data_IF_505828301152
#
_entry.id   IF_505828301152
#
_cell.length_a   1.000
_cell.length_b   1.000
_cell.length_c   1.000
_cell.angle_alpha   90.00
_cell.angle_beta   90.00
_cell.angle_gamma   90.00
#
_symmetry.space_group_name_H-M   'P 1'
#
loop_
_entity.id
_entity.type
_entity.pdbx_description
1 polymer ?
#
# COMPACT_ATOMS: atom_id res chain seq x y z
N UNK A 1 -52.95 18.98 -3.66
CA UNK A 1 -52.07 18.35 -3.16
C UNK A 1 -51.12 17.33 -3.95
N UNK A 2 -49.97 17.87 -4.64
CA UNK A 2 -49.13 17.47 -6.01
C UNK A 2 -48.96 15.93 -5.11
N UNK A 3 -48.39 15.03 -6.16
CA UNK A 3 -47.87 13.55 -5.52
C UNK A 3 -46.58 13.77 -5.82
N UNK A 4 -45.64 13.33 -4.50
CA UNK A 4 -44.26 13.50 -4.53
C UNK A 4 -43.60 12.37 -5.31
N UNK A 5 -42.94 12.43 -6.92
CA UNK A 5 -42.14 11.46 -7.28
C UNK A 5 -41.68 10.63 -6.21
N UNK A 6 -41.73 9.06 -6.49
CA UNK A 6 -40.87 8.14 -5.72
C UNK A 6 -39.38 7.62 -6.91
N UNK A 7 -38.54 8.53 -6.37
CA UNK A 7 -37.42 8.19 -7.22
C UNK A 7 -37.73 6.56 -7.42
N UNK A 8 -37.18 6.31 -8.87
CA UNK A 8 -37.04 4.85 -8.82
C UNK A 8 -35.52 4.17 -8.02
N UNK A 9 -35.96 2.37 -8.22
CA UNK A 9 -34.41 2.01 -7.56
C UNK A 9 -33.25 2.61 -8.27
N UNK A 10 -32.35 3.73 -7.99
CA UNK A 10 -31.33 3.85 -8.57
C UNK A 10 -30.37 2.65 -9.19
N UNK A 11 -30.32 2.40 -10.53
CA UNK A 11 -29.50 1.39 -11.24
C UNK A 11 -28.07 1.35 -10.45
N UNK A 12 -27.73 -0.13 -10.05
CA UNK A 12 -26.95 0.27 -8.91
C UNK A 12 -25.64 0.00 -9.90
N UNK A 13 -25.12 1.38 -10.83
CA UNK A 13 -23.92 1.26 -11.10
C UNK A 13 -22.55 1.25 -10.15
N UNK A 14 -21.70 1.06 -10.46
CA UNK A 14 -20.32 0.75 -9.89
C UNK A 14 -20.19 1.64 -8.79
N UNK A 15 -20.20 1.43 -7.39
CA UNK A 15 -19.71 2.49 -6.30
C UNK A 15 -18.47 3.20 -6.49
N UNK A 16 -18.16 3.96 -5.92
CA UNK A 16 -16.86 4.53 -6.58
C UNK A 16 -15.83 3.46 -5.91
N UNK A 17 -15.92 3.34 -4.67
CA UNK A 17 -15.27 2.22 -3.70
C UNK A 17 -14.74 1.13 -4.69
N UNK A 18 -15.78 0.71 -5.29
CA UNK A 18 -15.40 -0.12 -6.56
C UNK A 18 -14.29 0.00 -7.42
N UNK A 19 -14.79 1.51 -8.11
CA UNK A 19 -13.47 1.53 -8.82
C UNK A 19 -12.37 1.62 -9.06
N UNK A 20 -12.13 2.25 -7.66
CA UNK A 20 -10.72 2.60 -6.87
C UNK A 20 -10.14 0.93 -6.50
N UNK A 21 -10.95 0.34 -5.64
CA UNK A 21 -10.00 -1.30 -5.87
C UNK A 21 -10.04 -1.64 -7.03
N UNK A 22 -10.88 -1.60 -7.88
CA UNK A 22 -10.56 -2.46 -9.29
C UNK A 22 -9.24 -1.69 -9.99
N UNK A 23 -9.16 -0.48 -9.86
CA UNK A 23 -8.07 0.48 -10.30
C UNK A 23 -6.81 0.02 -9.53
N UNK A 24 -6.22 -0.04 -8.21
CA UNK A 24 -5.69 -0.48 -7.95
C UNK A 24 -4.95 -1.94 -7.50
N UNK A 25 -6.00 -2.52 -7.71
CA UNK A 25 -5.79 -4.19 -8.41
C UNK A 25 -5.17 -4.05 -10.18
N UNK A 26 -5.80 -3.13 -10.93
CA UNK A 26 -5.09 -2.96 -12.14
C UNK A 26 -3.80 -2.78 -11.92
N UNK A 27 -3.40 -1.62 -11.01
CA UNK A 27 -2.30 -1.07 -11.04
C UNK A 27 -1.11 -2.40 -10.01
N UNK A 28 -1.36 -2.77 -9.60
CA UNK A 28 -0.80 -4.22 -9.33
C UNK A 28 -0.24 -5.03 -10.35
N UNK A 29 -1.56 -5.34 -11.29
CA UNK A 29 -1.28 -6.14 -12.05
C UNK A 29 0.23 -5.59 -13.36
N UNK A 30 -0.15 -4.58 -13.14
CA UNK A 30 0.75 -3.65 -14.03
C UNK A 30 2.68 -3.75 -13.81
N UNK A 31 2.59 -4.01 -11.98
CA UNK A 31 3.69 -4.01 -11.43
C UNK A 31 4.03 -5.26 -11.18
N UNK A 32 3.33 -6.38 -11.56
CA UNK A 32 3.67 -7.99 -11.31
C UNK A 32 4.26 -7.88 -12.94
N UNK A 33 3.58 -7.30 -14.15
CA UNK A 33 4.30 -7.88 -15.16
C UNK A 33 5.69 -6.84 -15.27
N UNK A 34 5.87 -6.16 -14.49
CA UNK A 34 7.21 -5.05 -15.13
C UNK A 34 8.33 -6.26 -14.23
N UNK A 35 7.65 -6.63 -12.75
CA UNK A 35 8.85 -7.43 -12.20
C UNK A 35 8.94 -9.00 -12.64
N UNK A 36 8.31 -9.37 -13.42
CA UNK A 36 8.33 -10.74 -14.27
C UNK A 36 9.78 -10.47 -15.28
N UNK A 37 10.21 -9.40 -15.66
CA UNK A 37 11.21 -8.44 -16.62
C UNK A 37 12.35 -8.03 -16.11
N UNK A 38 12.10 -7.78 -14.99
CA UNK A 38 13.47 -7.07 -14.06
C UNK A 38 13.08 -7.49 -12.19
N UNK A 39 14.08 -7.72 -11.73
CA UNK A 39 14.22 -7.66 -9.96
C UNK A 39 13.87 -7.18 -9.21
N UNK A 40 14.41 -5.50 -10.00
CA UNK A 40 13.61 -4.57 -9.40
C UNK A 40 12.76 -3.58 -10.48
N UNK A 41 11.72 -2.62 -9.48
CA UNK A 41 11.29 -1.41 -10.59
C UNK A 41 12.02 -1.11 -11.56
N UNK A 42 13.39 -0.82 -11.53
CA UNK A 42 14.35 -0.13 -12.52
C UNK A 42 15.45 -0.74 -12.93
N UNK A 43 14.96 -2.08 -12.97
CA UNK A 43 16.55 -3.06 -12.89
C UNK A 43 17.09 -4.22 -11.47
N UNK A 44 17.43 -2.61 -10.98
CA UNK A 44 18.50 -2.63 -9.73
C UNK A 44 17.74 -1.67 -8.73
N UNK A 45 18.13 -2.14 -7.53
CA UNK A 45 16.72 -1.61 -6.24
C UNK A 45 17.21 0.22 -6.50
N UNK A 46 16.16 0.61 -6.48
CA UNK A 46 16.19 2.41 -6.20
C UNK A 46 15.35 2.60 -5.61
N UNK A 47 14.96 4.13 -5.58
CA UNK A 47 14.46 4.56 -5.08
C UNK A 47 12.70 4.41 -5.37
N UNK A 48 12.75 4.33 -6.43
CA UNK A 48 11.48 3.84 -7.17
C UNK A 48 10.83 2.50 -6.39
N UNK A 49 12.03 1.66 -5.86
CA UNK A 49 11.02 0.67 -5.04
C UNK A 49 10.66 0.48 -4.08
N UNK A 50 11.78 1.49 -3.24
CA UNK A 50 11.67 2.87 -1.50
C UNK A 50 9.81 3.11 -1.66
N UNK A 51 9.32 4.05 -2.97
CA UNK A 51 8.19 4.66 -2.98
C UNK A 51 7.44 3.93 -2.81
N UNK A 52 7.30 2.90 -4.15
CA UNK A 52 6.27 2.13 -4.41
C UNK A 52 6.24 1.33 -3.15
N UNK A 53 6.94 0.34 -2.83
CA UNK A 53 6.86 -1.10 -1.83
C UNK A 53 6.24 -0.08 -0.56
N UNK A 54 6.54 0.97 -0.15
CA UNK A 54 5.80 2.30 0.95
C UNK A 54 4.37 1.60 1.08
N UNK A 55 3.52 1.48 -0.07
CA UNK A 55 2.03 1.58 -0.25
C UNK A 55 1.61 0.34 -0.62
N UNK A 56 2.53 -0.66 -1.47
CA UNK A 56 1.73 -1.88 -1.66
C UNK A 56 2.02 -3.21 -0.53
N UNK A 57 3.34 -2.65 0.56
CA UNK A 57 3.58 -3.55 1.52
C UNK A 57 2.26 -3.48 2.34
N UNK A 58 1.37 -2.55 2.50
CA UNK A 58 -0.07 -2.66 3.28
C UNK A 58 -1.16 -2.78 2.74
N UNK A 59 -1.05 -3.52 1.67
CA UNK A 59 -2.13 -3.94 0.58
C UNK A 59 -3.84 -4.85 1.51
N UNK A 60 -2.97 -5.19 2.53
CA UNK A 60 -3.91 -5.89 3.43
C UNK A 60 -5.13 -4.60 4.09
N UNK A 61 -4.17 -3.99 4.47
CA UNK A 61 -4.98 -2.71 5.22
C UNK A 61 -6.05 -2.31 4.16
N UNK A 62 -5.89 -1.79 2.61
CA UNK A 62 -6.45 -1.53 1.84
C UNK A 62 -7.63 -2.39 1.40
N UNK A 63 -7.36 -3.56 1.49
CA UNK A 63 -8.51 -5.12 1.27
C UNK A 63 -8.22 -5.20 -0.18
N UNK A 64 -7.04 -5.40 -0.57
CA UNK A 64 -6.52 -5.28 -2.11
C UNK A 64 -6.03 -6.68 -2.58
N UNK A 65 -6.29 -7.73 -2.97
CA UNK A 65 -6.21 -8.92 -3.56
C UNK A 65 -4.64 -9.13 -3.86
N UNK A 66 -4.02 -10.03 -3.52
CA UNK A 66 -2.49 -10.02 -4.26
C UNK A 66 -2.39 -10.93 -5.01
N UNK A 67 -3.18 -12.39 -4.49
CA UNK A 67 -3.48 -13.65 -5.17
C UNK A 67 -3.12 -13.63 -6.86
N UNK A 68 -2.22 -14.45 -6.53
CA UNK A 68 -1.78 -14.73 -8.68
C UNK A 68 -0.88 -13.84 -9.32
N UNK A 69 -0.43 -12.80 -8.12
CA UNK A 69 0.65 -11.86 -8.44
C UNK A 69 1.94 -12.50 -7.94
N UNK A 70 2.56 -13.38 -9.06
CA UNK A 70 3.96 -14.07 -7.90
C UNK A 70 4.86 -13.30 -8.27
N UNK A 71 5.15 -12.58 -9.07
CA UNK A 71 6.48 -11.80 -9.68
C UNK A 71 6.48 -10.74 -8.33
N UNK A 72 5.14 -9.99 -7.95
CA UNK A 72 4.83 -8.64 -7.07
C UNK A 72 5.07 -9.42 -5.63
N UNK A 73 4.59 -10.72 -5.35
CA UNK A 73 4.87 -11.41 -4.06
C UNK A 73 6.25 -11.54 -3.23
N UNK A 74 7.10 -12.23 -4.85
CA UNK A 74 8.31 -11.93 -4.37
C UNK A 74 9.50 -10.62 -3.89
N UNK A 75 8.68 -9.86 -5.15
CA UNK A 75 9.45 -8.63 -4.61
C UNK A 75 9.27 -7.79 -3.06
N UNK A 76 7.76 -7.65 -2.68
CA UNK A 76 7.49 -7.23 -1.58
C UNK A 76 8.26 -7.75 -0.62
N UNK A 77 8.34 -9.43 -0.82
CA UNK A 77 9.44 -9.98 0.34
C UNK A 77 10.59 -9.60 0.56
N UNK A 78 11.44 -9.78 -0.83
CA UNK A 78 12.76 -9.29 -0.84
C UNK A 78 13.46 -8.24 -0.20
N UNK A 79 11.70 -7.10 -0.32
CA UNK A 79 12.09 -5.88 0.21
C UNK A 79 11.89 -5.77 1.67
N UNK A 80 11.11 -6.44 2.05
CA UNK A 80 10.39 -6.57 3.76
C UNK A 80 11.80 -7.34 4.42
N UNK A 81 12.34 -7.91 3.57
CA UNK A 81 13.55 -8.96 4.25
C UNK A 81 14.92 -7.94 4.40
N UNK A 82 14.49 -6.54 3.78
CA UNK A 82 16.01 -5.55 4.20
C UNK A 82 16.12 -5.35 5.24
N UNK A 83 16.95 -5.15 6.04
CA UNK A 83 16.95 -4.48 6.98
C UNK A 83 16.87 -3.11 7.68
N UNK A 84 16.62 -2.67 6.65
CA UNK A 84 16.36 -1.26 6.75
C UNK A 84 15.12 -0.65 6.84
N UNK A 85 14.40 -1.65 5.59
CA UNK A 85 13.18 -1.32 5.81
C UNK A 85 12.46 -2.02 6.65
N UNK A 86 12.62 -2.91 7.69
CA UNK A 86 12.59 -3.37 8.87
C UNK A 86 12.73 -2.65 9.85
N UNK A 87 13.42 -2.03 9.85
CA UNK A 87 13.44 -0.67 11.16
C UNK A 87 12.65 0.47 10.70
N UNK A 88 12.63 0.54 9.03
CA UNK A 88 11.52 1.91 8.52
C UNK A 88 10.12 1.99 8.37
N UNK A 89 9.61 0.59 8.73
CA UNK A 89 8.10 0.35 9.28
C UNK A 89 7.84 0.40 10.25
N UNK A 90 8.49 0.76 11.32
CA UNK A 90 8.51 0.86 12.41
C UNK A 90 8.35 2.61 13.14
N UNK A 91 8.71 3.45 11.91
CA UNK A 91 9.18 4.54 12.13
C UNK A 91 7.75 5.70 10.84
N UNK A 92 6.71 6.09 11.61
CA UNK A 92 6.84 6.64 13.21
C UNK A 92 6.27 5.21 14.16
N UNK A 93 6.75 5.08 15.36
CA UNK A 93 6.51 3.85 15.94
C UNK A 93 4.65 3.92 15.81
N UNK A 94 4.17 2.64 15.80
CA UNK A 94 2.73 2.00 15.64
C UNK A 94 1.80 3.09 17.32
N UNK A 95 0.44 3.72 16.40
CA UNK A 95 -0.41 3.55 17.87
C UNK A 95 -0.49 3.15 18.74
N UNK A 96 -0.16 3.88 20.01
CA UNK A 96 0.15 2.90 20.78
C UNK A 96 1.12 2.91 22.07
N UNK A 97 2.33 3.16 20.80
CA UNK A 97 3.97 3.40 21.25
C UNK A 97 3.91 4.75 21.79
N UNK A 98 3.10 6.15 21.89
CA UNK A 98 3.41 7.12 22.12
C UNK A 98 4.34 7.40 22.89
N UNK A 99 4.08 6.84 24.03
CA UNK A 99 4.95 7.04 25.36
C UNK A 99 6.59 6.66 25.30
N UNK A 100 6.62 5.46 23.98
CA UNK A 100 7.92 5.61 23.90
C UNK A 100 8.57 6.47 23.18
N UNK A 101 8.08 7.16 22.00
CA UNK A 101 8.27 8.33 21.25
C UNK A 101 8.59 9.54 22.18
N UNK A 102 7.79 9.75 23.04
CA UNK A 102 8.63 10.82 24.35
C UNK A 102 9.75 10.41 24.60
N UNK A 103 9.98 9.57 25.24
CA UNK A 103 11.26 9.08 25.57
C UNK A 103 12.20 9.11 24.43
N UNK A 104 12.04 8.61 23.06
CA UNK A 104 13.79 8.92 22.13
C UNK A 104 13.58 10.33 21.94
N UNK A 105 12.42 11.10 21.68
CA UNK A 105 12.86 12.70 21.49
C UNK A 105 13.69 13.05 22.51
N UNK A 106 13.33 13.23 23.55
CA UNK A 106 14.09 13.51 24.51
C UNK A 106 15.62 13.07 24.41
N UNK A 107 16.04 12.10 23.70
CA UNK A 107 17.44 11.75 23.73
C UNK A 107 18.31 11.66 22.32
N UNK A 108 17.34 12.84 21.80
CA UNK A 108 17.60 13.52 20.66
C UNK A 108 18.02 15.23 20.97
N UNK A 109 19.05 15.07 21.53
CA UNK A 109 19.74 16.17 22.53
C UNK A 109 21.16 16.15 21.16
N UNK A 110 21.69 17.47 20.17
CA UNK A 110 22.21 17.41 19.17
C UNK A 110 23.62 18.14 20.56
N UNK A 111 24.85 17.19 20.24
CA UNK A 111 26.23 17.64 20.99
C UNK A 111 26.28 19.45 20.24
#
# INVERSE_FOLDING_TARGET
MKPILRVGPLHRGRTTRARYKNETRRLYEVLDHRLGEAEFLAGEYSIADIATWSWVHTHRWSRIPVDGLDNLSRWMEAIRERPACQRGILIPPPAGSADVQKARGASIVTQ
#
